data_IF_881398327517
#
_entry.id   IF_881398327517
#
_cell.length_a   1.000
_cell.length_b   1.000
_cell.length_c   1.000
_cell.angle_alpha   90.00
_cell.angle_beta   90.00
_cell.angle_gamma   90.00
#
_symmetry.space_group_name_H-M   'P 1'
#
loop_
_entity.id
_entity.type
_entity.pdbx_description
1 polymer ?
#
# COMPACT_ATOMS: atom_id res chain seq x y z
N UNK A 1 23.29 -16.45 0.19
CA UNK A 1 23.15 -15.19 0.30
C UNK A 1 22.11 -14.43 1.22
N UNK A 2 22.36 -13.35 1.39
CA UNK A 2 20.80 -12.73 2.68
C UNK A 2 20.28 -12.48 1.72
N UNK A 3 18.55 -12.79 1.80
CA UNK A 3 17.27 -12.69 0.99
C UNK A 3 16.27 -11.77 1.76
N UNK A 4 16.88 -11.27 3.06
CA UNK A 4 15.80 -10.61 4.37
C UNK A 4 15.84 -9.39 3.77
N UNK A 5 16.85 -8.45 3.12
CA UNK A 5 16.35 -7.11 2.65
C UNK A 5 15.55 -7.21 1.29
N UNK A 6 16.02 -8.00 0.08
CA UNK A 6 15.02 -7.72 -0.98
C UNK A 6 13.71 -8.31 -0.93
N UNK A 7 13.36 -8.80 -0.30
CA UNK A 7 12.42 -10.01 0.59
C UNK A 7 11.25 -8.98 1.19
N UNK A 8 11.55 -8.49 2.55
CA UNK A 8 11.08 -7.44 3.23
C UNK A 8 10.75 -6.11 2.41
N UNK A 9 11.93 -5.66 1.66
CA UNK A 9 11.42 -5.02 0.37
C UNK A 9 10.15 -5.01 -0.64
N UNK A 10 10.36 -6.32 -1.16
CA UNK A 10 9.45 -6.53 -1.65
C UNK A 10 7.60 -6.76 -1.08
N UNK A 11 7.24 -7.51 0.56
CA UNK A 11 6.52 -7.30 0.61
C UNK A 11 6.01 -6.19 1.41
N UNK A 12 6.90 -5.24 1.67
CA UNK A 12 6.50 -3.57 1.74
C UNK A 12 5.65 -2.89 0.27
N UNK A 13 6.24 -3.29 -0.34
CA UNK A 13 5.81 -2.39 -1.92
C UNK A 13 4.26 -3.17 -2.18
N UNK A 14 4.27 -4.45 -1.86
CA UNK A 14 2.98 -5.32 -2.20
C UNK A 14 1.95 -4.73 -1.43
N UNK A 15 2.35 -4.34 0.08
CA UNK A 15 1.48 -4.20 0.83
C UNK A 15 0.89 -2.81 0.63
N UNK A 16 1.96 -1.51 0.39
CA UNK A 16 2.12 -0.41 -0.14
C UNK A 16 0.86 -0.22 -1.39
N UNK A 17 1.21 -1.16 -2.22
CA UNK A 17 -0.29 -0.83 -4.02
C UNK A 17 -1.44 -1.22 -3.09
N UNK A 18 -1.34 -2.32 -1.86
CA UNK A 18 -3.10 -3.24 -1.90
C UNK A 18 -3.65 -1.95 -0.91
N UNK A 19 -2.78 -1.06 -0.04
CA UNK A 19 -3.26 0.20 0.74
C UNK A 19 -3.73 1.13 -0.24
N UNK A 20 -2.64 1.43 -1.12
CA UNK A 20 -3.75 2.27 -2.14
C UNK A 20 -4.74 2.18 -2.95
N UNK A 21 -4.73 0.71 -3.58
CA UNK A 21 -5.88 -0.21 -3.89
C UNK A 21 -7.08 0.04 -3.35
N UNK A 22 -6.84 0.02 -1.82
CA UNK A 22 -8.48 -0.04 -0.97
C UNK A 22 -8.70 1.18 -1.20
N UNK A 23 -7.52 2.40 -0.75
CA UNK A 23 -7.81 3.93 -0.96
C UNK A 23 -9.01 4.27 -2.00
N UNK A 24 -8.47 3.79 -3.08
CA UNK A 24 -8.95 3.91 -4.26
C UNK A 24 -10.54 3.90 -4.99
N UNK A 25 -10.85 2.08 -4.34
CA UNK A 25 -11.57 1.47 -4.46
C UNK A 25 -12.54 2.12 -3.61
N UNK A 26 -12.73 2.40 -2.13
CA UNK A 26 -13.28 2.60 -1.11
C UNK A 26 -13.45 4.39 -0.92
N UNK A 27 -12.80 4.92 -1.83
CA UNK A 27 -13.03 6.63 -2.07
C UNK A 27 -14.74 7.10 -1.78
N UNK A 28 -15.18 6.41 -2.83
CA UNK A 28 -17.03 6.48 -2.83
C UNK A 28 -17.84 6.04 -1.63
N UNK A 29 -17.25 5.37 -0.84
CA UNK A 29 -17.74 4.50 0.52
C UNK A 29 -18.26 5.27 1.56
N UNK A 30 -19.12 4.49 2.26
CA UNK A 30 -19.01 5.00 3.85
C UNK A 30 -18.79 3.42 4.38
N UNK A 31 -18.41 3.68 6.15
CA UNK A 31 -17.67 2.85 6.71
C UNK A 31 -18.93 2.31 7.28
N UNK A 32 -19.38 1.22 6.88
CA UNK A 32 -20.43 0.12 7.43
C UNK A 32 -20.59 -0.34 8.72
N UNK A 33 -19.25 -0.53 9.15
CA UNK A 33 -18.55 -0.91 10.29
C UNK A 33 -19.35 -0.38 11.86
N UNK A 34 -19.20 1.34 11.47
CA UNK A 34 -19.71 2.36 12.50
C UNK A 34 -20.71 2.80 12.31
N UNK A 35 -21.83 1.92 12.82
CA UNK A 35 -23.40 2.12 13.08
C UNK A 35 -23.53 2.91 14.26
N UNK A 36 -24.19 3.68 14.58
CA UNK A 36 -25.31 4.17 13.47
C UNK A 36 -25.06 5.41 12.61
N UNK A 37 -23.72 5.88 12.44
CA UNK A 37 -23.07 7.05 11.48
C UNK A 37 -22.98 6.54 10.09
N UNK A 38 -23.42 7.58 9.42
CA UNK A 38 -22.59 7.36 8.21
C UNK A 38 -21.41 8.14 7.64
N UNK A 39 -20.43 7.06 8.02
CA UNK A 39 -18.89 7.86 8.04
C UNK A 39 -18.54 7.41 7.24
N UNK A 40 -17.62 8.34 5.97
CA UNK A 40 -16.78 8.36 5.04
C UNK A 40 -15.92 7.55 5.27
N UNK A 41 -15.38 6.51 4.30
CA UNK A 41 -14.52 5.67 4.35
C UNK A 41 -13.19 6.78 4.69
N UNK A 42 -12.40 5.83 5.83
CA UNK A 42 -11.04 6.49 6.29
C UNK A 42 -10.11 5.96 5.42
N UNK A 43 -8.89 7.01 4.79
CA UNK A 43 -8.02 6.33 3.95
C UNK A 43 -7.12 5.93 4.70
N UNK A 44 -5.85 4.59 4.27
CA UNK A 44 -5.09 4.05 4.88
C UNK A 44 -3.73 5.03 4.05
N UNK A 45 -2.38 5.04 4.70
CA UNK A 45 -1.15 5.07 4.71
C UNK A 45 0.04 3.99 4.78
N UNK A 46 0.48 3.76 4.32
CA UNK A 46 1.60 2.35 4.62
C UNK A 46 3.37 3.65 4.68
N UNK A 47 4.04 3.25 5.73
CA UNK A 47 5.03 4.47 6.11
C UNK A 47 6.00 2.81 6.22
N UNK A 48 7.08 3.29 5.76
CA UNK A 48 8.84 2.48 5.68
C UNK A 48 8.48 2.50 7.03
N UNK A 49 9.06 1.50 7.98
CA UNK A 49 9.75 1.47 9.35
C UNK A 49 10.96 0.36 8.90
N UNK A 50 12.13 1.39 9.25
CA UNK A 50 13.92 0.58 9.26
C UNK A 50 13.41 -1.02 10.18
N UNK A 51 13.72 -2.17 9.76
CA UNK A 51 13.75 -3.28 10.35
C UNK A 51 15.11 -4.18 9.89
N UNK A 52 16.35 -4.32 11.23
CA UNK A 52 17.27 -5.11 11.13
C UNK A 52 16.97 -6.64 10.84
N UNK A 53 17.24 -7.11 9.75
CA UNK A 53 17.31 -6.65 8.60
C UNK A 53 16.42 -6.24 8.08
N UNK A 54 16.40 -5.67 6.79
CA UNK A 54 15.78 -4.87 5.92
C UNK A 54 14.46 -3.89 6.35
N UNK A 55 13.07 -3.55 5.85
CA UNK A 55 12.15 -2.88 5.94
C UNK A 55 10.62 -3.68 6.67
N UNK A 56 9.72 -2.76 7.35
CA UNK A 56 8.68 -3.32 7.29
C UNK A 56 7.47 -2.27 6.89
N UNK A 57 6.18 -2.27 6.84
CA UNK A 57 5.41 -1.21 6.97
C UNK A 57 4.25 -1.27 8.16
N UNK A 58 4.50 0.28 8.62
CA UNK A 58 3.36 0.60 9.38
C UNK A 58 2.07 1.40 8.41
N UNK A 59 0.93 0.82 9.43
CA UNK A 59 -0.39 1.09 8.94
C UNK A 59 -1.04 2.38 9.38
N UNK A 60 -0.76 3.70 9.07
CA UNK A 60 -1.81 4.35 9.69
C UNK A 60 -2.79 5.29 8.91
N UNK A 61 -3.90 4.98 9.81
CA UNK A 61 -4.90 5.18 9.06
C UNK A 61 -5.11 6.69 9.50
N UNK A 62 -5.42 7.48 8.06
CA UNK A 62 -5.66 9.17 8.14
C UNK A 62 -7.40 8.96 8.05
N UNK A 63 -7.31 10.07 9.08
CA UNK A 63 -8.55 10.81 9.40
C UNK A 63 -9.42 10.93 8.20
N UNK A 64 -10.80 10.90 7.90
CA UNK A 64 -11.54 11.73 6.91
C UNK A 64 -11.29 13.74 6.62
N UNK A 65 -11.33 13.87 5.44
CA UNK A 65 -11.17 15.13 5.65
C UNK A 65 -11.91 16.56 5.77
N UNK A 66 -13.61 15.62 6.08
CA UNK A 66 -14.86 16.33 6.40
C UNK A 66 -16.01 15.56 6.87
N UNK A 67 -16.98 15.70 7.18
CA UNK A 67 -17.98 15.44 7.97
C UNK A 67 -19.31 15.32 6.68
N UNK A 68 -20.06 13.95 6.32
CA UNK A 68 -21.11 14.78 5.54
C UNK A 68 -21.71 15.42 5.93
N UNK A 69 -22.36 15.95 4.91
CA UNK A 69 -23.70 17.25 5.06
C UNK A 69 -25.23 16.27 5.97
N UNK A 70 -25.51 16.78 6.61
CA UNK A 70 -26.78 16.84 8.13
C UNK A 70 -27.59 15.25 7.82
N UNK A 71 -27.34 14.43 9.09
CA UNK A 71 -27.60 13.23 9.57
C UNK A 71 -29.22 13.09 8.65
N UNK A 72 -29.58 12.05 7.69
CA UNK A 72 -30.81 11.62 7.24
C UNK A 72 -31.16 12.39 5.91
N UNK A 73 -30.00 12.91 5.27
CA UNK A 73 -30.39 13.31 3.82
C UNK A 73 -29.44 11.81 3.06
N UNK A 74 -29.79 11.95 1.85
CA UNK A 74 -28.75 10.93 0.57
C UNK A 74 -27.91 11.91 0.43
N UNK A 75 -26.23 11.48 0.96
CA UNK A 75 -25.04 12.33 0.05
C UNK A 75 -24.74 11.78 -1.43
N UNK A 76 -24.93 12.56 -1.51
CA UNK A 76 -24.43 11.88 -3.47
C UNK A 76 -23.14 12.00 -3.49
N UNK A 77 -22.53 10.57 -4.30
CA UNK A 77 -20.84 10.31 -4.41
C UNK A 77 -19.96 11.20 -4.43
N UNK A 78 -20.53 12.13 -5.29
CA UNK A 78 -19.37 13.56 -5.05
C UNK A 78 -19.11 14.30 -3.74
N UNK A 79 -19.83 14.13 -2.74
CA UNK A 79 -20.15 14.59 -1.57
C UNK A 79 -19.07 13.24 -0.71
N UNK A 80 -19.80 12.31 -0.73
CA UNK A 80 -19.08 10.61 -0.44
C UNK A 80 -17.34 11.02 -0.24
N UNK A 81 -17.15 11.17 -1.65
CA UNK A 81 -15.45 10.82 -2.30
C UNK A 81 -14.67 12.43 -1.80
N UNK A 82 -15.57 13.47 -2.18
CA UNK A 82 -14.49 14.95 -1.24
C UNK A 82 -14.80 14.46 0.40
N UNK A 83 -15.21 14.18 1.25
CA UNK A 83 -15.02 13.88 2.30
C UNK A 83 -14.24 12.36 2.73
N UNK A 84 -13.89 11.49 2.04
CA UNK A 84 -12.95 10.51 2.40
C UNK A 84 -11.51 10.91 2.27
N UNK A 85 -11.42 12.02 1.75
CA UNK A 85 -10.06 12.90 1.54
C UNK A 85 -9.11 11.65 0.31
N UNK A 86 -9.46 10.90 -0.12
CA UNK A 86 -8.57 10.30 -1.01
C UNK A 86 -8.03 10.69 -2.22
N UNK A 87 -6.91 10.98 -2.45
CA UNK A 87 -6.65 12.34 -3.91
C UNK A 87 -6.00 10.73 -4.53
N UNK A 88 -6.96 10.55 -5.73
CA UNK A 88 -6.70 9.21 -6.50
C UNK A 88 -5.49 9.68 -7.27
N UNK A 89 -4.89 10.98 -7.87
CA UNK A 89 -3.32 11.14 -8.56
C UNK A 89 -2.52 11.01 -7.89
N UNK A 90 -2.51 11.19 -6.75
CA UNK A 90 -1.49 10.82 -5.51
C UNK A 90 -1.40 9.43 -5.21
N UNK A 91 -2.88 8.40 -5.79
CA UNK A 91 -2.32 7.03 -5.11
C UNK A 91 -2.64 6.10 -6.20
N UNK A 92 -2.50 7.04 -7.35
CA UNK A 92 -1.99 6.42 -8.67
C UNK A 92 -0.69 6.60 -9.04
N UNK A 93 0.58 7.58 -8.43
CA UNK A 93 1.50 7.88 -8.53
C UNK A 93 2.58 6.83 -7.24
N UNK A 94 1.64 6.58 -6.05
CA UNK A 94 1.99 5.73 -5.57
C UNK A 94 1.89 4.04 -5.78
N UNK A 95 0.93 3.82 -6.57
CA UNK A 95 0.53 2.03 -7.20
C UNK A 95 2.13 2.07 -7.99
N UNK A 96 2.42 3.56 -9.00
CA UNK A 96 3.29 3.36 -9.78
C UNK A 96 4.72 3.52 -9.37
N UNK A 97 5.42 3.48 -7.98
CA UNK A 97 6.19 3.35 -7.76
C UNK A 97 6.33 2.31 -6.83
N UNK A 98 5.31 2.09 -6.16
CA UNK A 98 4.98 0.69 -5.51
C UNK A 98 5.43 -0.51 -6.08
N UNK A 99 5.26 -0.65 -7.80
CA UNK A 99 5.33 -1.42 -9.05
C UNK A 99 6.59 -1.32 -9.22
N UNK A 100 7.39 -0.02 -9.86
CA UNK A 100 8.45 -0.04 -9.72
C UNK A 100 9.56 -0.54 -9.01
N UNK A 101 9.39 0.03 -7.26
CA UNK A 101 10.29 -0.60 -6.28
C UNK A 101 10.05 -1.65 -6.53
N UNK A 102 8.78 -2.80 -5.83
CA UNK A 102 8.58 -4.19 -6.11
C UNK A 102 9.67 -5.04 -7.64
N UNK A 103 9.75 -4.37 -8.82
CA UNK A 103 10.35 -4.69 -9.65
C UNK A 103 11.72 -4.66 -9.22
N UNK A 104 12.29 -3.94 -8.58
CA UNK A 104 13.65 -3.65 -8.26
C UNK A 104 14.10 -4.22 -7.02
N UNK A 105 13.67 -4.71 -6.48
CA UNK A 105 13.75 -5.74 -5.24
C UNK A 105 13.77 -7.24 -5.71
N UNK A 106 12.80 -7.47 -6.85
CA UNK A 106 12.88 -9.13 -7.63
C UNK A 106 13.63 -8.97 -8.52
N UNK A 107 14.23 -8.03 -9.17
CA UNK A 107 15.88 -7.81 -9.53
C UNK A 107 16.69 -8.71 -8.62
N UNK A 108 17.20 -7.97 -7.46
CA UNK A 108 18.26 -8.73 -6.69
C UNK A 108 18.08 -9.36 -6.23
N UNK A 109 16.77 -9.98 -5.88
CA UNK A 109 16.57 -11.77 -5.75
C UNK A 109 16.50 -12.73 -6.76
N UNK A 110 16.71 -12.08 -8.09
CA UNK A 110 16.84 -12.86 -9.34
C UNK A 110 18.31 -13.02 -9.51
N UNK A 111 19.07 -11.83 -9.33
CA UNK A 111 20.55 -11.73 -9.28
C UNK A 111 21.20 -12.58 -7.76
N UNK A 112 20.72 -12.75 -6.98
CA UNK A 112 21.42 -13.86 -5.66
C UNK A 112 21.05 -15.06 -5.95
N UNK A 113 20.08 -15.29 -6.53
CA UNK A 113 19.71 -16.80 -7.17
C UNK A 113 20.78 -17.51 -8.27
N UNK A 114 21.19 -16.26 -9.41
CA UNK A 114 21.98 -16.56 -10.29
C UNK A 114 23.48 -16.69 -9.83
N UNK A 115 23.59 -15.95 -8.92
CA UNK A 115 24.95 -15.94 -8.59
C UNK A 115 24.88 -17.21 -7.91
N UNK A 116 23.89 -17.60 -7.05
CA UNK A 116 24.24 -18.67 -5.97
C UNK A 116 24.32 -20.36 -6.85
N UNK A 117 23.20 -19.70 -8.46
CA UNK A 117 23.57 -20.95 -8.80
C UNK A 117 25.12 -21.13 -9.85
N UNK A 118 25.27 -20.00 -10.19
CA UNK A 118 26.97 -20.17 -10.63
C UNK A 118 28.19 -20.52 -9.67
N UNK A 119 27.54 -20.51 -8.20
CA UNK A 119 28.75 -20.88 -7.44
C UNK A 119 29.03 -22.24 -7.14
N UNK A 120 27.54 -22.70 -7.16
CA UNK A 120 27.12 -24.44 -7.37
C UNK A 120 28.00 -25.16 -8.15
N UNK A 121 27.73 -24.42 -9.71
CA UNK A 121 28.27 -24.90 -10.71
C UNK A 121 29.69 -24.77 -10.79
N UNK A 122 30.31 -24.19 -9.95
CA UNK A 122 31.76 -23.95 -9.96
C UNK A 122 32.59 -25.16 -8.99
N UNK A 123 32.18 -25.04 -8.19
CA UNK A 123 32.12 -26.33 -7.22
C UNK A 123 32.03 -28.00 -7.68
N UNK A 124 31.02 -28.09 -8.87
CA UNK A 124 30.58 -29.27 -9.12
C UNK A 124 31.87 -29.73 -10.26
N UNK A 125 32.80 -29.17 -11.07
CA UNK A 125 33.76 -29.23 -11.61
C UNK A 125 34.83 -29.49 -10.97
#
# INVERSE_FOLDING_TARGET
MDYSIPLSGLQYQAQRLSVSANNIVNAGSLDSSRLPERVPFAPSRLDAVSREPGVSGSLQQLGPNAPLSEPGQSAGFAEVFSATGVNVEKELVNQKLASIAYKANAAVVQTFSELDETLLDSIKD
#
